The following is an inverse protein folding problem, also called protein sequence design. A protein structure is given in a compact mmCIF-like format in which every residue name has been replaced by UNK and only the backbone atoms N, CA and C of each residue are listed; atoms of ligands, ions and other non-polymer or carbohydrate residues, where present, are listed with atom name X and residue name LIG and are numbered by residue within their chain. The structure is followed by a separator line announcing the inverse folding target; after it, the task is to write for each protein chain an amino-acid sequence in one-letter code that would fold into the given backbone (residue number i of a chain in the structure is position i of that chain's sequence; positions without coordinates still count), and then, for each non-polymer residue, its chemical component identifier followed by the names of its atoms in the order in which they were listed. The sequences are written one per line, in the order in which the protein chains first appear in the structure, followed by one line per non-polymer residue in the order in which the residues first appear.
data_IF_174855827527
#
_entry.id   IF_174855827527
#
_cell.length_a   1.000
_cell.length_b   1.000
_cell.length_c   1.000
_cell.angle_alpha   90.00
_cell.angle_beta   90.00
_cell.angle_gamma   90.00
#
_symmetry.space_group_name_H-M   'P 1'
#
loop_
_entity.id
_entity.type
_entity.pdbx_description
1 polymer ?
#
# COMPACT_ATOMS: atom_id res chain seq x y z
N UNK A 1 -5.48 -3.09 -23.40
CA UNK A 1 -4.27 -3.24 -22.31
C UNK A 1 -4.87 -2.03 -20.74
N UNK A 2 -4.98 -2.90 -19.80
CA UNK A 2 -5.10 -2.14 -18.85
C UNK A 2 -4.33 -1.73 -18.17
N UNK A 3 -3.57 -0.19 -17.46
CA UNK A 3 -2.28 -0.07 -16.70
C UNK A 3 -2.84 -0.12 -15.03
N UNK A 4 -1.77 -0.89 -14.47
CA UNK A 4 -2.21 -0.98 -13.31
C UNK A 4 -1.21 -0.07 -12.57
N UNK A 5 -1.44 0.50 -11.23
CA UNK A 5 -0.80 1.51 -10.94
C UNK A 5 -1.04 1.70 -9.28
N UNK A 6 0.11 1.61 -8.32
CA UNK A 6 0.26 1.52 -7.02
C UNK A 6 -0.97 3.14 -6.69
N UNK A 7 -2.22 2.68 -5.46
CA UNK A 7 -2.52 4.07 -5.39
C UNK A 7 -1.71 4.97 -5.25
N UNK A 8 -0.70 4.67 -4.09
CA UNK A 8 0.29 5.76 -3.68
C UNK A 8 0.82 6.53 -4.63
N UNK A 9 1.47 6.02 -5.96
CA UNK A 9 1.86 6.51 -7.46
C UNK A 9 0.97 7.52 -7.55
N UNK A 10 -0.48 7.21 -7.79
CA UNK A 10 -1.64 7.71 -8.55
C UNK A 10 -1.75 8.64 -7.57
N UNK A 11 -1.96 8.48 -6.39
CA UNK A 11 -1.64 9.87 -5.50
C UNK A 11 -0.87 10.91 -5.24
N UNK A 12 0.29 10.92 -5.41
CA UNK A 12 1.34 11.25 -5.83
C UNK A 12 1.50 11.78 -6.92
N UNK A 13 1.69 11.51 -7.77
CA UNK A 13 1.42 12.28 -9.09
C UNK A 13 -0.06 12.05 -10.24
N UNK A 14 -0.89 12.85 -9.53
CA UNK A 14 -2.30 12.51 -9.52
C UNK A 14 -2.80 13.67 -10.65
N UNK A 15 -1.97 14.77 -10.61
CA UNK A 15 -1.55 15.78 -12.00
C UNK A 15 -1.22 15.23 -13.20
N UNK A 16 -0.07 14.77 -12.63
CA UNK A 16 0.64 13.65 -14.32
C UNK A 16 -0.60 13.19 -14.94
N UNK A 17 -1.24 12.34 -13.94
CA UNK A 17 -2.70 11.37 -14.81
C UNK A 17 -3.24 11.55 -14.87
N UNK A 18 -3.72 12.75 -14.45
CA UNK A 18 -5.21 13.77 -15.02
C UNK A 18 -4.61 14.46 -16.58
N UNK A 19 -3.60 14.76 -16.47
CA UNK A 19 -3.18 15.29 -17.57
C UNK A 19 -2.99 14.38 -19.08
N UNK A 20 -2.52 13.48 -18.61
CA UNK A 20 -2.62 12.59 -19.32
C UNK A 20 -3.57 11.26 -19.97
N UNK A 21 -4.21 11.39 -18.80
CA UNK A 21 -5.43 10.84 -19.16
C UNK A 21 -7.05 11.18 -19.32
N UNK A 22 -7.40 12.55 -18.73
CA UNK A 22 -8.18 13.60 -18.44
C UNK A 22 -9.13 13.53 -20.12
N UNK A 23 -10.11 12.97 -20.23
CA UNK A 23 -10.78 12.93 -21.45
C UNK A 23 -10.37 12.25 -22.69
N UNK A 24 -9.23 11.39 -22.60
CA UNK A 24 -9.21 10.57 -23.13
C UNK A 24 -9.33 8.68 -23.17
N UNK A 25 -10.15 8.39 -24.37
CA UNK A 25 -10.44 6.94 -24.20
C UNK A 25 -10.03 6.01 -23.32
N UNK A 26 -8.64 6.41 -23.19
CA UNK A 26 -7.44 5.46 -22.17
C UNK A 26 -7.78 5.76 -20.92
N UNK A 27 -8.75 6.76 -20.47
CA UNK A 27 -8.74 6.44 -18.73
C UNK A 27 -9.33 5.63 -18.16
N UNK A 28 -9.99 4.73 -19.32
CA UNK A 28 -10.67 3.84 -18.88
C UNK A 28 -10.26 2.40 -18.52
N UNK A 29 -8.56 2.65 -19.06
CA UNK A 29 -7.46 1.69 -18.65
C UNK A 29 -6.44 1.71 -17.73
N UNK A 30 -6.72 2.85 -17.22
CA UNK A 30 -6.06 3.21 -16.09
C UNK A 30 -6.73 2.58 -14.50
N UNK A 31 -6.15 1.52 -14.12
CA UNK A 31 -6.72 1.17 -12.56
C UNK A 31 -5.83 1.15 -11.28
N UNK A 32 -6.93 1.33 -10.59
CA UNK A 32 -5.92 1.50 -8.91
C UNK A 32 -6.23 0.97 -7.84
N UNK A 33 -6.22 0.31 -7.35
CA UNK A 33 -6.84 -0.17 -5.66
C UNK A 33 -6.07 0.47 -4.70
N UNK A 34 -7.59 0.79 -4.17
CA UNK A 34 -7.54 1.87 -2.62
C UNK A 34 -8.43 1.70 -1.72
N UNK A 35 -8.44 1.25 -0.38
CA UNK A 35 -9.15 0.95 0.85
C UNK A 35 -9.51 2.39 1.12
N UNK A 36 -9.37 3.79 0.47
CA UNK A 36 -10.34 4.72 1.01
C UNK A 36 -11.35 5.31 -0.17
N UNK A 37 -12.51 5.47 0.25
CA UNK A 37 -13.63 6.22 -0.75
C UNK A 37 -12.93 7.01 -1.78
N UNK A 38 -13.92 7.21 -2.81
CA UNK A 38 -13.40 7.73 -4.18
C UNK A 38 -13.74 9.72 -3.26
N UNK A 39 -12.15 10.33 -3.47
CA UNK A 39 -12.25 11.45 -3.29
C UNK A 39 -13.00 12.65 -3.36
N UNK A 40 -13.58 12.78 -4.77
CA UNK A 40 -14.54 13.30 -5.45
C UNK A 40 -15.74 12.89 -5.74
N UNK A 41 -16.00 11.96 -5.15
CA UNK A 41 -17.56 11.36 -5.08
C UNK A 41 -18.50 12.52 -4.38
N UNK A 42 -19.04 13.38 -5.00
CA UNK A 42 -20.10 14.22 -4.32
C UNK A 42 -21.59 14.00 -4.14
N UNK A 43 -21.78 12.63 -4.26
CA UNK A 43 -22.64 11.61 -3.85
C UNK A 43 -22.39 10.44 -2.08
N UNK A 44 -21.01 11.13 -2.00
CA UNK A 44 -21.05 9.91 -1.20
C UNK A 44 -21.53 9.82 0.20
N UNK A 45 -22.02 8.70 0.76
CA UNK A 45 -22.46 8.11 1.86
C UNK A 45 -21.25 8.32 2.85
N UNK A 46 -20.22 8.07 2.54
CA UNK A 46 -18.77 7.91 3.27
C UNK A 46 -18.82 9.12 4.38
N UNK A 47 -19.04 9.14 5.70
CA UNK A 47 -19.01 10.05 6.41
C UNK A 47 -17.16 10.87 6.83
N UNK A 48 -16.30 10.08 6.59
CA UNK A 48 -15.09 10.65 6.39
C UNK A 48 -14.86 11.09 4.78
N UNK A 49 -15.61 11.13 3.73
CA UNK A 49 -15.67 11.80 2.66
C UNK A 49 -16.35 13.36 2.71
N UNK A 50 -17.07 12.96 3.13
CA UNK A 50 -18.57 14.33 3.88
C UNK A 50 -17.38 15.24 4.64
N UNK A 51 -16.94 14.92 5.78
CA UNK A 51 -16.02 15.39 6.45
C UNK A 51 -14.54 16.24 5.98
N UNK A 52 -14.18 15.49 4.88
CA UNK A 52 -13.11 15.67 3.93
C UNK A 52 -13.39 16.84 2.88
N UNK A 53 -14.45 17.05 2.54
CA UNK A 53 -14.97 18.05 1.53
C UNK A 53 -15.24 18.96 2.56
N UNK A 54 -16.29 18.93 3.25
CA UNK A 54 -16.05 19.99 4.82
C UNK A 54 -15.05 20.88 4.95
N UNK A 55 -13.87 20.28 4.96
CA UNK A 55 -12.58 20.90 5.22
C UNK A 55 -11.47 21.13 4.16
N UNK A 56 -12.01 20.53 2.83
CA UNK A 56 -11.18 21.12 2.06
C UNK A 56 -12.17 21.50 0.72
N UNK A 57 -12.82 22.27 0.88
CA UNK A 57 -13.77 23.61 0.09
C UNK A 57 -13.36 23.67 -1.32
N UNK A 58 -12.35 23.84 -1.52
CA UNK A 58 -11.91 24.14 -2.88
C UNK A 58 -11.48 22.24 -3.60
N UNK A 59 -12.66 22.19 -4.29
CA UNK A 59 -12.91 21.30 -5.27
C UNK A 59 -11.36 20.58 -6.06
N UNK A 60 -10.68 21.68 -6.80
CA UNK A 60 -9.21 21.56 -7.05
C UNK A 60 -8.62 20.74 -6.31
N UNK A 61 -8.79 20.98 -5.04
CA UNK A 61 -7.68 20.51 -3.98
C UNK A 61 -8.19 18.89 -3.25
N UNK A 62 -9.17 18.96 -3.87
CA UNK A 62 -9.96 17.24 -3.11
C UNK A 62 -8.98 16.34 -4.44
N UNK A 63 -7.69 15.93 -3.71
CA UNK A 63 -7.39 15.09 -4.44
C UNK A 63 -7.00 13.78 -3.91
N UNK A 64 -6.57 12.18 -4.71
CA UNK A 64 -6.30 11.14 -3.52
C UNK A 64 -5.40 11.39 -2.50
N UNK A 65 -4.35 12.32 -2.89
CA UNK A 65 -3.19 12.72 -1.81
C UNK A 65 -3.66 13.25 -0.24
N UNK A 66 -5.06 14.37 -1.28
CA UNK A 66 -5.34 15.20 0.24
C UNK A 66 -6.56 14.66 0.69
N UNK A 67 -7.04 14.02 0.38
CA UNK A 67 -7.58 12.83 1.08
C UNK A 67 -6.98 11.86 1.86
N UNK A 68 -6.17 11.35 1.69
CA UNK A 68 -5.32 10.18 2.84
C UNK A 68 -4.53 11.31 3.62
N UNK A 69 -3.88 12.37 3.38
CA UNK A 69 -3.67 13.05 4.46
C UNK A 69 -4.75 13.56 5.94
N UNK A 70 -5.87 13.79 4.97
CA UNK A 70 -7.38 14.17 5.86
C UNK A 70 -7.45 13.13 6.44
N UNK A 71 -7.26 12.05 6.12
CA UNK A 71 -7.81 10.72 6.91
C UNK A 71 -6.44 10.03 7.94
N UNK A 72 -5.19 10.72 7.75
CA UNK A 72 -4.38 10.56 8.36
C UNK A 72 -4.03 11.18 9.69
N UNK A 73 -4.69 12.73 9.35
CA UNK A 73 -5.15 13.55 10.03
C UNK A 73 -6.13 13.42 11.20
N UNK A 74 -7.16 12.85 10.59
CA UNK A 74 -8.25 12.34 11.18
C UNK A 74 -8.09 11.24 12.30
N UNK A 75 -7.09 10.10 12.00
CA UNK A 75 -6.81 9.07 13.04
C UNK A 75 -5.68 9.89 14.43
N UNK A 76 -4.94 10.76 13.65
CA UNK A 76 -4.07 11.69 14.87
C UNK A 76 -4.88 12.24 16.02
N UNK A 77 -6.10 13.36 15.22
CA UNK A 77 -6.93 13.49 16.28
C UNK A 77 -7.87 12.77 17.33
N UNK A 78 -8.17 11.60 16.71
CA UNK A 78 -8.45 10.59 17.22
C UNK A 78 -8.02 9.57 18.27
N UNK A 79 -6.91 9.70 18.01
CA UNK A 79 -5.74 9.34 19.39
C UNK A 79 -5.34 10.41 20.48
N UNK A 80 -5.62 11.69 19.68
CA UNK A 80 -5.11 12.85 20.86
C UNK A 80 -6.21 12.77 21.49
N UNK A 81 -7.79 12.94 21.03
CA UNK A 81 -8.88 12.83 21.86
C UNK A 81 -9.19 11.85 23.09
N UNK A 82 -8.20 10.74 22.71
CA UNK A 82 -8.28 9.68 23.63
C UNK A 82 -7.24 9.67 25.12
N UNK A 83 -6.20 11.28 24.86
CA UNK A 83 -5.50 11.25 26.11
C UNK A 83 -5.53 12.02 27.05
N UNK A 84 -5.41 11.82 28.37
CA UNK A 84 -6.10 12.52 29.39
C UNK A 84 -4.82 13.62 29.46
N UNK A 85 -3.71 13.40 28.89
CA UNK A 85 -2.66 14.69 28.53
C UNK A 85 -1.67 14.37 27.55
N UNK A 86 -1.73 15.48 26.63
CA UNK A 86 -1.01 15.01 25.39
C UNK A 86 0.43 15.96 25.29
N UNK A 87 1.48 14.70 25.52
CA UNK A 87 2.92 15.36 24.86
C UNK A 87 3.75 14.12 24.18
N UNK A 88 4.94 13.95 24.38
CA UNK A 88 5.41 13.68 23.47
C UNK A 88 5.58 12.18 23.95
N UNK A 89 5.46 11.90 25.20
CA UNK A 89 5.67 10.47 26.03
C UNK A 89 4.47 10.10 26.02
N UNK A 90 2.96 10.49 26.10
CA UNK A 90 1.67 10.12 26.29
C UNK A 90 1.05 9.68 25.00
N UNK A 91 1.69 10.35 23.83
CA UNK A 91 1.41 10.23 22.17
C UNK A 91 2.21 8.54 21.85
N UNK A 92 3.55 8.98 21.99
CA UNK A 92 4.10 7.98 21.66
C UNK A 92 3.86 6.63 22.59
N UNK A 93 3.15 6.46 23.73
CA UNK A 93 3.30 5.78 24.95
C UNK A 93 1.88 5.09 24.36
N UNK A 94 0.82 6.14 23.08
CA UNK A 94 -0.51 5.17 22.88
C UNK A 94 -0.20 4.40 21.67
N UNK A 95 0.89 5.42 20.77
CA UNK A 95 1.05 4.22 19.93
C UNK A 95 1.95 3.37 20.39
N UNK A 96 2.63 3.11 21.49
CA UNK A 96 3.33 2.23 21.31
C UNK A 96 2.57 0.88 22.50
N UNK A 97 1.63 1.18 23.30
CA UNK A 97 1.15 0.31 23.91
C UNK A 97 0.07 -0.32 23.35
N UNK A 98 -0.72 0.58 22.09
CA UNK A 98 -1.84 -0.16 20.94
C UNK A 98 -1.22 -0.37 19.69
N UNK A 99 0.09 -1.63 19.94
CA UNK A 99 1.00 -1.45 18.61
C UNK A 99 0.31 -1.18 17.14
N UNK A 100 0.95 0.01 17.03
CA UNK A 100 0.97 0.85 15.91
C UNK A 100 2.04 -0.07 14.72
N UNK A 101 1.40 -0.76 14.00
CA UNK A 101 1.85 -1.04 12.68
C UNK A 101 1.23 -0.11 11.88
N UNK A 102 2.24 0.59 11.46
CA UNK A 102 2.20 1.85 10.21
C UNK A 102 1.77 1.76 9.20
N UNK A 103 0.79 1.04 8.98
CA UNK A 103 0.30 0.29 7.53
C UNK A 103 0.50 1.35 6.30
N UNK A 104 1.60 1.82 5.87
CA UNK A 104 1.82 2.91 4.48
C UNK A 104 2.43 2.18 3.58
N UNK A 105 1.98 2.50 2.62
CA UNK A 105 1.90 1.72 1.10
C UNK A 105 3.97 2.28 1.05
N UNK A 106 4.65 1.47 -0.20
CA UNK A 106 5.85 1.79 -0.16
C UNK A 106 6.27 3.01 0.06
N UNK A 107 6.11 4.32 -0.79
CA UNK A 107 5.61 5.39 -1.36
C UNK A 107 6.11 6.15 0.15
N UNK A 108 5.59 5.71 1.03
CA UNK A 108 5.19 6.79 2.57
C UNK A 108 6.08 6.37 3.49
N UNK A 109 6.71 5.60 2.94
CA UNK A 109 7.57 4.98 4.64
C UNK A 109 9.15 5.87 4.05
N UNK A 110 9.70 6.32 3.10
CA UNK A 110 10.20 6.94 3.30
C UNK A 110 10.08 8.25 3.50
N UNK A 111 9.11 8.62 3.23
CA UNK A 111 8.62 10.13 4.11
C UNK A 111 8.63 10.14 5.38
N UNK A 112 8.00 9.14 6.12
CA UNK A 112 7.89 8.41 7.23
C UNK A 112 8.97 8.56 8.17
N UNK A 113 10.37 7.89 7.35
CA UNK A 113 11.79 7.70 7.75
C UNK A 113 12.08 9.19 7.93
N UNK A 114 12.05 9.84 7.11
CA UNK A 114 12.77 11.28 7.19
C UNK A 114 12.22 11.93 8.39
N UNK A 115 11.06 12.10 8.50
CA UNK A 115 10.46 12.59 9.43
C UNK A 115 10.80 12.04 10.90
N UNK A 116 10.66 10.54 10.97
CA UNK A 116 11.48 9.85 12.41
C UNK A 116 13.12 10.29 12.83
N UNK A 117 13.83 10.51 11.09
CA UNK A 117 15.00 10.47 11.56
C UNK A 117 15.14 12.05 11.85
N UNK A 118 14.76 13.31 11.50
CA UNK A 118 14.59 14.45 11.91
C UNK A 118 14.45 14.51 13.74
N UNK A 119 13.29 13.70 13.63
CA UNK A 119 12.74 13.48 15.32
C UNK A 119 14.02 13.01 16.25
N UNK A 120 14.24 11.89 16.24
CA UNK A 120 15.78 11.21 16.58
C UNK A 120 16.72 12.49 17.01
N UNK A 121 16.92 12.85 15.93
CA UNK A 121 18.23 13.97 15.67
C UNK A 121 17.39 15.73 16.48
N UNK A 122 16.42 15.90 16.71
CA UNK A 122 16.12 16.67 17.68
C UNK A 122 15.80 16.54 19.01
N UNK A 123 16.21 15.16 18.67
CA UNK A 123 16.34 14.29 20.72
C UNK A 123 15.52 13.67 21.45
N UNK A 124 14.84 12.86 20.40
CA UNK A 124 13.46 11.93 20.66
C UNK A 124 14.29 10.58 20.67
N UNK A 125 14.46 9.96 22.14
CA UNK A 125 14.91 8.31 22.13
C UNK A 125 14.38 7.32 20.84
N UNK A 126 15.18 7.11 20.66
CA UNK A 126 15.26 5.64 19.55
C UNK A 126 15.40 4.57 19.90
N UNK A 127 13.94 3.97 20.13
CA UNK A 127 14.33 2.30 20.97
C UNK A 127 14.00 1.32 19.62
N UNK A 128 14.36 0.29 19.54
CA UNK A 128 13.96 -0.39 18.82
C UNK A 128 12.80 -1.41 18.87
N UNK A 129 11.99 -1.64 17.47
CA UNK A 129 10.80 -2.06 17.57
C UNK A 129 9.62 -1.23 17.76
N UNK A 130 9.95 -0.37 17.95
CA UNK A 130 8.88 0.79 18.37
C UNK A 130 8.16 2.09 17.08
N UNK A 131 9.04 1.39 16.30
CA UNK A 131 8.81 1.79 14.69
C UNK A 131 9.11 0.76 13.49
N UNK A 132 7.33 0.63 13.05
CA UNK A 132 7.17 -0.85 11.93
C UNK A 132 6.92 -0.46 11.08
N UNK A 133 7.67 -0.08 9.80
CA UNK A 133 7.08 0.36 8.74
C UNK A 133 7.27 -0.91 7.79
N UNK A 134 5.79 -1.09 7.63
CA UNK A 134 5.06 -2.36 6.73
C UNK A 134 4.28 -1.72 5.88
N UNK A 135 4.27 -2.32 4.77
CA UNK A 135 2.96 -1.96 3.32
C UNK A 135 1.75 -2.75 3.86
N UNK A 136 0.83 -3.01 3.13
CA UNK A 136 -0.43 -3.66 3.28
C UNK A 136 0.08 -5.28 3.07
N UNK A 137 1.05 -5.66 3.16
CA UNK A 137 1.75 -7.19 3.09
C UNK A 137 2.29 -7.55 3.73
N UNK A 138 2.73 -8.55 4.32
CA UNK A 138 3.25 -9.37 5.29
C UNK A 138 4.73 -9.19 5.04
N UNK A 139 5.57 -9.10 6.19
CA UNK A 139 6.91 -8.55 6.11
C UNK A 139 7.74 -9.74 5.49
N UNK A 140 8.78 -9.76 4.48
CA UNK A 140 9.26 -10.93 3.93
C UNK A 140 9.67 -11.79 5.06
N UNK A 141 10.10 -11.61 6.43
CA UNK A 141 10.86 -12.51 7.25
C UNK A 141 9.68 -13.08 8.29
N UNK A 142 8.30 -12.07 7.92
CA UNK A 142 7.33 -12.72 8.87
C UNK A 142 6.77 -14.43 8.75
N UNK A 143 7.17 -15.28 8.97
CA UNK A 143 7.05 -16.59 8.92
C UNK A 143 5.77 -17.29 9.64
N UNK A 144 5.06 -16.45 10.16
CA UNK A 144 3.69 -17.31 10.44
C UNK A 144 2.64 -17.35 8.97
N UNK A 145 3.29 -16.17 8.43
CA UNK A 145 2.40 -16.62 7.04
C UNK A 145 2.79 -18.11 6.10
N UNK A 146 2.04 -19.32 5.26
CA UNK A 146 2.24 -19.85 4.49
C UNK A 146 2.80 -19.43 3.54
N UNK A 147 2.05 -17.95 2.84
CA UNK A 147 2.78 -17.44 1.17
C UNK A 147 4.04 -16.93 2.04
N UNK A 148 4.29 -16.54 2.86
CA UNK A 148 5.77 -16.10 3.37
C UNK A 148 6.40 -17.25 3.06
N UNK A 149 6.57 -18.25 3.89
CA UNK A 149 7.49 -19.55 3.62
C UNK A 149 7.84 -19.79 2.50
N UNK A 150 6.60 -19.81 1.62
CA UNK A 150 6.51 -20.22 0.08
C UNK A 150 7.71 -18.70 -0.99
N UNK A 151 7.31 -17.82 -0.55
CA UNK A 151 7.67 -16.95 -0.96
C UNK A 151 9.66 -16.92 -1.11
N UNK A 152 9.45 -16.92 0.70
CA UNK A 152 11.41 -16.84 1.16
C UNK A 152 12.10 -17.99 0.24
N UNK A 153 11.38 -19.55 -0.22
CA UNK A 153 11.90 -20.52 -0.59
C UNK A 153 12.10 -20.05 -2.24
N UNK A 154 10.74 -19.39 -2.81
CA UNK A 154 11.15 -19.40 -3.98
C UNK A 154 12.04 -17.95 -4.41
N UNK A 155 11.95 -17.21 -4.17
CA UNK A 155 12.63 -15.85 -4.49
C UNK A 155 14.27 -16.51 -3.92
N UNK A 156 14.49 -16.88 -3.05
CA UNK A 156 16.06 -17.19 -2.88
C UNK A 156 16.32 -18.34 -3.70
N UNK A 157 15.47 -18.85 -4.13
CA UNK A 157 15.79 -19.61 -5.84
C UNK A 157 15.93 -19.12 -6.57
N UNK A 158 15.32 -17.88 -6.89
CA UNK A 158 15.46 -17.43 -8.24
C UNK A 158 16.80 -15.89 -8.08
N UNK A 159 16.96 -15.64 -7.22
CA UNK A 159 18.15 -14.81 -6.84
C UNK A 159 19.54 -15.67 -6.94
N UNK A 160 19.57 -16.83 -6.60
CA UNK A 160 20.34 -18.21 -6.51
C UNK A 160 20.56 -18.46 -8.44
N UNK A 161 19.48 -18.62 -9.04
CA UNK A 161 19.79 -19.09 -10.49
C UNK A 161 19.03 -18.48 -11.35
N UNK A 162 18.67 -17.30 -11.27
CA UNK A 162 18.34 -16.38 -12.36
C UNK A 162 19.44 -15.84 -13.23
N UNK A 163 20.84 -15.80 -12.76
CA UNK A 163 21.59 -14.99 -13.17
C UNK A 163 21.70 -13.10 -13.31
N UNK A 164 20.46 -12.66 -12.12
CA UNK A 164 20.55 -11.64 -12.06
C UNK A 164 21.65 -11.29 -11.40
N UNK A 165 22.17 -10.04 -11.23
CA UNK A 165 23.57 -8.91 -11.16
C UNK A 165 22.89 -7.80 -9.98
N UNK A 166 21.57 -7.76 -9.73
CA UNK A 166 21.10 -6.48 -9.18
C UNK A 166 21.46 -6.67 -7.51
N UNK A 167 21.10 -7.64 -6.84
CA UNK A 167 21.41 -8.21 -5.27
C UNK A 167 22.64 -9.22 -5.01
N UNK A 168 23.46 -9.00 -4.60
CA UNK A 168 24.88 -9.64 -4.35
C UNK A 168 24.78 -10.98 -3.49
N UNK A 169 23.56 -10.54 -2.41
CA UNK A 169 23.01 -11.49 -1.43
C UNK A 169 21.51 -12.30 -1.62
N UNK A 170 21.32 -13.03 -1.70
CA UNK A 170 20.14 -14.64 -2.28
C UNK A 170 19.56 -14.31 -1.33
N UNK A 171 19.16 -13.76 0.26
CA UNK A 171 18.69 -13.34 1.31
C UNK A 171 18.65 -11.93 1.33
N UNK A 172 18.97 -11.29 0.73
CA UNK A 172 18.67 -9.43 0.84
C UNK A 172 17.01 -9.24 0.98
N UNK A 173 16.58 -9.75 0.62
CA UNK A 173 15.13 -9.62 1.26
C UNK A 173 14.30 -10.27 2.38
N UNK A 174 15.26 -10.46 3.18
CA UNK A 174 15.03 -10.92 4.77
C UNK A 174 15.74 -9.77 5.64
N UNK A 175 17.25 -9.32 4.61
CA UNK A 175 17.86 -8.18 5.03
C UNK A 175 17.34 -6.65 5.23
N UNK A 176 16.74 -6.52 4.05
CA UNK A 176 15.94 -5.15 3.75
C UNK A 176 14.34 -5.25 3.69
N UNK A 177 13.90 -4.87 4.84
CA UNK A 177 12.40 -4.89 4.43
C UNK A 177 11.71 -3.89 3.53
N UNK A 178 12.25 -3.08 3.13
CA UNK A 178 11.60 -2.49 2.00
C UNK A 178 11.83 -3.17 0.89
N UNK A 179 13.13 -3.79 0.53
CA UNK A 179 12.76 -4.55 -0.91
C UNK A 179 12.37 -5.78 -0.74
N UNK A 180 12.42 -6.32 0.40
CA UNK A 180 11.21 -7.60 0.48
C UNK A 180 9.86 -7.53 0.27
N UNK A 181 9.34 -6.14 1.20
CA UNK A 181 8.03 -6.23 0.87
C UNK A 181 7.91 -5.49 -0.57
N UNK A 182 8.87 -4.97 -1.60
CA UNK A 182 9.09 -4.66 -2.94
C UNK A 182 8.51 -6.57 -3.77
N UNK A 183 9.48 -7.01 -3.47
CA UNK A 183 9.52 -8.77 -4.21
C UNK A 183 8.18 -9.39 -4.16
N UNK A 184 8.08 -9.23 -2.32
CA UNK A 184 6.82 -10.01 -2.20
C UNK A 184 5.77 -9.25 -3.15
N UNK A 185 5.33 -8.64 -3.02
CA UNK A 185 4.59 -7.52 -3.73
C UNK A 185 4.29 -8.11 -5.01
N UNK A 186 5.63 -7.96 -6.24
CA UNK A 186 5.42 -8.43 -6.53
C UNK A 186 5.06 -10.28 -7.04
N UNK A 187 5.14 -10.80 -6.53
CA UNK A 187 5.39 -12.27 -6.15
C UNK A 187 4.17 -12.46 -6.10
N UNK A 188 3.43 -11.84 -5.32
CA UNK A 188 1.78 -12.07 -5.09
C UNK A 188 0.95 -11.69 -6.34
N UNK A 189 1.16 -10.90 -6.96
CA UNK A 189 1.05 -10.22 -8.22
C UNK A 189 1.38 -11.15 -9.21
N UNK A 190 2.28 -11.66 -9.47
CA UNK A 190 2.78 -13.37 -10.52
C UNK A 190 1.51 -14.28 -9.86
N UNK A 191 1.71 -14.68 -8.66
CA UNK A 191 0.86 -15.85 -7.95
C UNK A 191 -0.79 -15.43 -8.92
N UNK A 192 -1.52 -14.34 -8.62
CA UNK A 192 -2.74 -13.80 -8.69
C UNK A 192 -2.91 -13.74 -10.71
N UNK A 193 -2.39 -13.69 -11.36
CA UNK A 193 -1.73 -13.66 -12.52
C UNK A 193 -1.70 -15.04 -13.11
N UNK A 194 -1.24 -16.04 -12.13
CA UNK A 194 -1.40 -17.73 -12.74
C UNK A 194 -2.67 -17.79 -12.50
N UNK A 195 -3.29 -17.57 -11.12
CA UNK A 195 -4.73 -18.33 -10.60
C UNK A 195 -5.42 -17.73 -12.10
N UNK A 196 -5.70 -16.60 -12.77
CA UNK A 196 -6.35 -16.32 -13.62
C UNK A 196 -5.75 -16.71 -14.78
N UNK A 197 -4.76 -16.90 -15.35
CA UNK A 197 -4.70 -17.89 -16.83
C UNK A 197 -4.56 -18.98 -16.60
N UNK A 198 -5.11 -19.66 -15.27
CA UNK A 198 -6.01 -20.99 -14.98
C UNK A 198 -7.45 -21.22 -15.22
N UNK A 199 -7.95 -20.10 -15.20
CA UNK A 199 -9.14 -20.18 -15.62
C UNK A 199 -9.91 -20.16 -16.54
N UNK A 200 -10.89 -20.61 -17.09
CA UNK A 200 -11.52 -20.95 -18.69
C UNK A 200 -11.72 -19.95 -19.46
N UNK A 201 -11.89 -18.82 -18.68
CA UNK A 201 -12.47 -17.58 -19.58
C UNK A 201 -11.30 -17.35 -20.38
N UNK A 202 -9.69 -17.53 -20.28
CA UNK A 202 -8.90 -17.42 -20.90
C UNK A 202 -8.26 -18.38 -22.62
N UNK A 203 -9.42 -19.27 -22.04
CA UNK A 203 -9.70 -19.84 -23.64
C UNK A 203 -10.71 -19.57 -24.45
N UNK A 204 -11.60 -18.64 -24.14
CA UNK A 204 -12.39 -17.71 -24.91
C UNK A 204 -11.67 -16.65 -25.58
N UNK A 205 -11.02 -15.50 -25.39
CA UNK A 205 -10.81 -14.73 -26.18
C UNK A 205 -10.04 -13.43 -25.16
N UNK A 206 -9.36 -12.64 -25.65
CA UNK A 206 -8.83 -11.79 -24.82
C UNK A 206 -9.60 -10.90 -23.83
N UNK A 207 -10.47 -10.25 -24.56
CA UNK A 207 -11.28 -9.24 -24.36
C UNK A 207 -12.22 -9.75 -22.71
N UNK A 208 -12.64 -11.42 -23.06
CA UNK A 208 -13.28 -12.11 -21.92
C UNK A 208 -12.53 -11.82 -20.63
N UNK A 209 -11.23 -12.74 -21.18
CA UNK A 209 -10.03 -13.13 -19.56
C UNK A 209 -10.07 -11.53 -19.67
N UNK A 210 -9.22 -10.06 -20.02
CA UNK A 210 -9.48 -9.15 -19.08
C UNK A 210 -10.52 -8.38 -19.07
N UNK A 211 -11.87 -8.61 -18.97
CA UNK A 211 -13.22 -8.29 -18.31
C UNK A 211 -13.11 -9.11 -17.07
N UNK A 212 -12.94 -10.56 -16.77
CA UNK A 212 -13.38 -11.06 -16.34
C UNK A 212 -12.48 -10.89 -15.09
N UNK A 213 -11.12 -10.28 -14.72
CA UNK A 213 -10.01 -9.65 -13.97
C UNK A 213 -10.90 -8.55 -13.03
N UNK A 214 -11.82 -8.54 -13.34
CA UNK A 214 -12.36 -6.94 -12.84
C UNK A 214 -14.19 -7.88 -12.28
N UNK A 215 -14.35 -9.13 -12.30
CA UNK A 215 -15.32 -9.76 -11.40
C UNK A 215 -15.01 -9.36 -10.33
N UNK A 216 -15.40 -9.51 -8.95
CA UNK A 216 -14.69 -9.51 -7.41
C UNK A 216 -14.37 -11.05 -7.29
N UNK A 217 -13.10 -11.15 -7.84
CA UNK A 217 -12.56 -12.34 -6.87
C UNK A 217 -11.84 -12.75 -6.66
N UNK A 218 -12.12 -13.52 -5.62
CA UNK A 218 -11.18 -13.73 -4.27
C UNK A 218 -10.19 -14.60 -5.00
N UNK A 219 -8.90 -14.48 -5.28
CA UNK A 219 -7.74 -15.01 -5.29
C UNK A 219 -7.31 -15.21 -3.70
N UNK A 220 -6.92 -16.83 -3.51
CA UNK A 220 -6.71 -17.44 -2.54
C UNK A 220 -4.88 -17.88 -2.64
N UNK A 221 -3.86 -17.35 -2.11
CA UNK A 221 -2.23 -17.57 -2.70
C UNK A 221 -1.94 -18.15 -0.96
N UNK A 222 -2.30 -19.54 -0.55
CA UNK A 222 -2.17 -20.10 0.01
C UNK A 222 -3.22 -19.97 1.35
N UNK A 223 -2.45 -19.11 2.49
CA UNK A 223 -3.73 -18.03 3.61
C UNK A 223 -3.92 -16.75 3.39
N UNK A 224 -3.37 -16.15 2.28
CA UNK A 224 -4.16 -14.31 2.08
C UNK A 224 -4.70 -15.10 0.71
N UNK A 225 -6.02 -14.43 1.57
CA UNK A 225 -7.22 -13.80 0.56
C UNK A 225 -6.82 -12.48 -0.56
N UNK A 226 -6.99 -12.18 -1.51
CA UNK A 226 -6.47 -11.39 -2.39
C UNK A 226 -7.79 -10.63 -3.50
N UNK A 227 -8.52 -9.87 -3.11
CA UNK A 227 -9.12 -9.45 -4.14
C UNK A 227 -10.05 -7.60 -4.12
#
# INVERSE_FOLDING_TARGET
VRVFVLFSEVSLRYADFTAAFSGSVRANRLVFATNLPHWADGKTESETVQEFHAAVTDKKMRTPLSLRAFAGTQLVQTVLSRMDIVNADTLSNFFYRNIAVLLGPLAVQDMLLSVWREAVDAGVPFVSGQVITTGTNPLAKDTQYVAIQRFQREMEKYLNESGQTFFDDPQHFLNNDNDGEVMFSWWIAGEVLMQAMSSREWLQNRSTFVASLFDQRRYMIDDLVIG
#
